data_IF_538257128899
#
_entry.id   IF_538257128899
#
_cell.length_a   1.000
_cell.length_b   1.000
_cell.length_c   1.000
_cell.angle_alpha   90.00
_cell.angle_beta   90.00
_cell.angle_gamma   90.00
#
_symmetry.space_group_name_H-M   'P 1'
#
loop_
_entity.id
_entity.type
_entity.pdbx_description
1 polymer ?
#
# COMPACT_ATOMS: atom_id res chain seq x y z
N UNK A 1 -20.67 -2.30 22.12
CA UNK A 1 -20.86 -0.49 21.83
C UNK A 1 -19.54 -0.99 20.90
N UNK A 2 -19.72 -0.49 19.77
CA UNK A 2 -18.58 -0.83 18.94
C UNK A 2 -17.61 0.89 19.10
N UNK A 3 -16.46 0.35 18.48
CA UNK A 3 -15.48 1.79 18.00
C UNK A 3 -16.06 2.91 17.15
N UNK A 4 -17.09 3.47 17.39
CA UNK A 4 -17.15 4.72 16.42
C UNK A 4 -16.31 5.23 15.29
N UNK A 5 -15.06 5.08 15.67
CA UNK A 5 -14.10 5.40 14.59
C UNK A 5 -13.73 4.08 13.48
N UNK A 6 -14.08 3.02 14.14
CA UNK A 6 -13.69 1.66 13.01
C UNK A 6 -14.51 1.66 12.13
N UNK A 7 -16.31 1.77 12.47
CA UNK A 7 -17.02 1.79 11.38
C UNK A 7 -17.11 2.97 10.40
N UNK A 8 -17.02 4.01 10.93
CA UNK A 8 -16.83 5.61 9.77
C UNK A 8 -15.94 5.16 8.78
N UNK A 9 -14.39 4.91 9.87
CA UNK A 9 -13.29 4.56 8.63
C UNK A 9 -13.82 3.40 7.61
N UNK A 10 -13.76 2.05 8.13
CA UNK A 10 -14.68 1.17 7.32
C UNK A 10 -15.32 1.47 6.37
N UNK A 11 -16.75 2.33 7.02
CA UNK A 11 -17.64 2.79 5.77
C UNK A 11 -16.71 3.81 4.41
N UNK A 12 -16.23 4.52 5.14
CA UNK A 12 -15.30 5.50 3.98
C UNK A 12 -14.34 5.20 3.23
N UNK A 13 -13.81 3.48 3.35
CA UNK A 13 -12.77 2.64 2.74
C UNK A 13 -13.80 2.19 1.17
N UNK A 14 -15.49 1.82 1.78
CA UNK A 14 -16.20 1.68 0.82
C UNK A 14 -17.14 2.03 -0.17
N UNK A 15 -16.80 3.23 0.02
CA UNK A 15 -17.69 4.30 -0.03
C UNK A 15 -18.11 4.10 -1.92
N UNK A 16 -19.76 4.24 -2.12
CA UNK A 16 -20.06 3.99 -3.93
C UNK A 16 -19.06 4.46 -4.81
N UNK A 17 -18.77 4.16 -5.80
CA UNK A 17 -18.02 4.44 -6.66
C UNK A 17 -16.38 4.62 -6.70
N UNK A 18 -15.90 4.34 -5.14
CA UNK A 18 -14.43 4.32 -4.93
C UNK A 18 -13.74 2.65 -4.29
N UNK A 19 -12.40 2.84 -4.77
CA UNK A 19 -12.10 1.46 -4.25
C UNK A 19 -10.16 1.51 -3.58
N UNK A 20 -9.82 0.27 -3.41
CA UNK A 20 -8.41 0.29 -3.13
C UNK A 20 -7.32 0.02 -3.84
N UNK A 21 -6.24 1.17 -3.65
CA UNK A 21 -5.48 0.85 -4.42
C UNK A 21 -4.25 -0.17 -3.47
N UNK A 22 -4.29 -1.45 -3.70
CA UNK A 22 -3.20 -2.21 -3.19
C UNK A 22 -1.46 -1.65 -3.76
N UNK A 23 -0.80 -1.07 -3.20
CA UNK A 23 0.48 -0.76 -3.56
C UNK A 23 1.34 -1.40 -2.57
N UNK A 24 0.86 -2.33 -1.36
CA UNK A 24 1.79 -3.15 -0.45
C UNK A 24 3.00 -4.13 -1.26
N UNK A 25 3.30 -3.96 -2.53
CA UNK A 25 4.22 -4.99 -2.60
C UNK A 25 5.62 -4.95 -1.50
N UNK A 26 6.03 -6.03 -0.83
CA UNK A 26 7.31 -5.98 -0.40
C UNK A 26 8.08 -5.95 -1.41
N UNK A 27 9.51 -5.76 -0.75
CA UNK A 27 10.58 -5.45 -1.74
C UNK A 27 11.69 -6.65 -2.78
N UNK A 28 10.53 -7.57 -2.41
CA UNK A 28 11.05 -9.11 -3.35
C UNK A 28 9.99 -9.22 -4.66
N UNK A 29 8.41 -8.68 -4.41
CA UNK A 29 7.34 -8.74 -4.89
C UNK A 29 7.91 -7.76 -6.03
N UNK A 30 7.40 -6.53 -5.56
CA UNK A 30 7.93 -5.31 -6.68
C UNK A 30 9.29 -5.26 -7.09
N UNK A 31 10.27 -5.97 -7.16
CA UNK A 31 11.25 -6.38 -7.48
C UNK A 31 11.27 -7.22 -9.15
N UNK A 32 10.49 -7.99 -8.97
CA UNK A 32 9.76 -9.49 -9.87
C UNK A 32 8.63 -8.32 -11.07
N UNK A 33 7.89 -7.65 -10.61
CA UNK A 33 7.50 -6.68 -11.24
C UNK A 33 8.03 -5.67 -12.09
N UNK A 34 9.72 -4.77 -11.54
CA UNK A 34 10.23 -4.08 -12.39
C UNK A 34 11.18 -4.72 -13.21
N UNK A 35 11.80 -6.18 -12.94
CA UNK A 35 12.39 -6.92 -13.82
C UNK A 35 11.49 -7.23 -15.13
N UNK A 36 10.24 -7.42 -14.99
CA UNK A 36 9.42 -7.31 -16.24
C UNK A 36 9.28 -6.51 -17.41
N UNK A 37 9.93 -5.30 -16.86
CA UNK A 37 9.77 -4.19 -17.78
C UNK A 37 11.26 -3.68 -17.52
N UNK A 38 12.41 -4.71 -17.15
CA UNK A 38 13.91 -3.82 -17.39
C UNK A 38 14.15 -2.97 -16.23
N UNK A 39 13.55 -2.32 -15.21
CA UNK A 39 13.73 -1.70 -14.38
C UNK A 39 14.65 -2.10 -13.23
N UNK A 40 15.23 -1.27 -12.63
CA UNK A 40 16.33 -1.72 -11.74
C UNK A 40 15.53 -1.55 -10.27
N UNK A 41 15.48 -2.53 -9.60
CA UNK A 41 14.91 -2.40 -8.12
C UNK A 41 15.71 -1.50 -7.15
N UNK A 42 15.56 -0.56 -7.34
CA UNK A 42 16.87 0.55 -6.07
C UNK A 42 15.48 1.37 -5.34
N UNK A 43 15.83 1.86 -4.19
CA UNK A 43 14.76 2.43 -3.57
C UNK A 43 14.32 3.96 -4.14
N UNK A 44 14.97 4.35 -4.63
CA UNK A 44 14.45 5.77 -5.56
C UNK A 44 13.58 5.26 -6.67
N UNK A 45 14.15 3.91 -7.28
CA UNK A 45 12.33 4.07 -8.52
C UNK A 45 12.09 3.46 -7.66
N UNK A 46 11.38 2.91 -6.01
CA UNK A 46 10.43 2.43 -5.52
C UNK A 46 9.71 3.22 -5.57
N UNK A 47 10.28 4.13 -4.77
CA UNK A 47 9.68 5.51 -4.39
C UNK A 47 9.00 6.34 -5.63
N UNK A 48 9.59 6.53 -6.51
CA UNK A 48 9.18 7.39 -7.81
C UNK A 48 7.67 6.95 -8.91
N UNK A 49 8.01 5.56 -8.63
CA UNK A 49 6.89 4.82 -8.94
C UNK A 49 5.92 4.74 -7.96
N UNK A 50 5.80 4.76 -6.73
CA UNK A 50 4.30 5.08 -6.01
C UNK A 50 4.43 6.55 -5.35
N UNK A 51 5.20 7.59 -5.75
CA UNK A 51 5.17 8.93 -5.92
C UNK A 51 4.20 9.17 -7.15
N UNK A 52 4.32 8.63 -8.53
CA UNK A 52 3.66 8.66 -9.68
C UNK A 52 2.27 8.46 -9.63
N UNK A 53 1.82 6.91 -8.99
CA UNK A 53 0.77 6.84 -8.08
C UNK A 53 -0.23 8.19 -7.92
N UNK A 54 0.50 8.25 -6.55
CA UNK A 54 0.27 8.98 -5.17
C UNK A 54 0.07 10.67 -6.19
N UNK A 55 0.60 11.08 -6.60
CA UNK A 55 0.20 12.39 -7.30
C UNK A 55 -0.46 12.44 -8.71
N UNK A 56 -1.10 11.63 -9.19
CA UNK A 56 -1.86 11.15 -9.90
C UNK A 56 -3.38 12.63 -10.01
N UNK A 57 -3.25 13.13 -10.55
CA UNK A 57 -4.76 13.88 -10.47
C UNK A 57 -6.13 13.62 -10.51
N UNK A 58 -6.94 13.82 -9.47
CA UNK A 58 -8.21 13.25 -9.76
C UNK A 58 -7.92 11.73 -9.40
N UNK A 59 -7.11 11.03 -8.75
CA UNK A 59 -7.31 9.83 -8.20
C UNK A 59 -7.92 9.61 -6.90
N UNK A 60 -8.18 10.43 -6.15
CA UNK A 60 -8.88 10.91 -5.03
C UNK A 60 -10.50 10.36 -4.99
N UNK A 61 -11.13 10.75 -6.63
CA UNK A 61 -12.48 10.39 -6.79
C UNK A 61 -12.74 9.01 -7.13
N UNK A 62 -11.99 7.96 -7.20
CA UNK A 62 -12.00 6.47 -7.40
C UNK A 62 -11.35 5.70 -6.08
N UNK A 63 -10.23 6.43 -5.77
CA UNK A 63 -9.80 5.51 -4.74
C UNK A 63 -9.63 6.46 -3.26
N UNK A 64 -10.39 5.14 -2.58
CA UNK A 64 -11.19 5.33 -1.10
C UNK A 64 -9.73 5.62 0.10
N UNK A 65 -8.59 4.13 -0.56
CA UNK A 65 -7.59 3.68 0.47
C UNK A 65 -6.66 3.01 0.01
N UNK A 66 -5.27 3.29 0.09
CA UNK A 66 -4.01 2.93 -0.74
C UNK A 66 -3.38 1.95 0.52
N UNK A 67 -3.36 0.70 0.42
CA UNK A 67 -2.23 -0.41 1.03
C UNK A 67 -0.38 0.10 1.03
N UNK A 68 0.05 0.53 1.83
CA UNK A 68 1.44 0.44 1.73
C UNK A 68 2.31 -0.16 2.33
N UNK A 69 3.45 -0.52 1.84
CA UNK A 69 4.60 -1.47 2.33
C UNK A 69 5.23 -0.53 3.30
N UNK A 70 6.05 -1.40 4.40
CA UNK A 70 6.48 -0.69 5.50
C UNK A 70 7.45 0.72 4.99
N UNK A 71 8.14 0.36 4.18
CA UNK A 71 9.18 1.09 3.00
C UNK A 71 8.65 2.49 2.81
N UNK A 72 7.53 2.53 1.96
CA UNK A 72 6.51 2.79 1.43
C UNK A 72 6.17 4.19 2.09
N UNK A 73 5.22 3.58 3.02
CA UNK A 73 4.51 4.33 4.78
C UNK A 73 5.31 5.73 5.51
N UNK A 74 7.02 5.09 5.13
CA UNK A 74 8.11 6.34 5.68
C UNK A 74 8.35 6.70 4.84
N UNK A 75 8.17 6.38 3.27
CA UNK A 75 8.92 7.49 2.00
C UNK A 75 8.76 9.00 1.96
N UNK A 76 9.42 10.05 1.81
CA UNK A 76 8.80 10.95 1.12
C UNK A 76 9.04 11.05 -0.30
N UNK A 77 8.44 12.22 -0.87
CA UNK A 77 8.52 12.60 -2.46
C UNK A 77 9.83 12.98 -2.90
N UNK A 78 9.88 13.15 -3.97
CA UNK A 78 11.12 13.89 -4.86
C UNK A 78 10.86 15.32 -3.82
N UNK A 79 10.16 15.94 -4.07
CA UNK A 79 10.05 17.21 -3.16
C UNK A 79 9.70 17.57 -1.74
N UNK A 80 10.28 16.23 -0.93
CA UNK A 80 10.37 16.21 0.68
C UNK A 80 9.58 16.36 0.99
N UNK A 81 7.65 16.07 0.62
CA UNK A 81 6.57 15.90 1.41
C UNK A 81 6.48 14.42 1.36
N UNK A 82 5.92 13.79 3.00
CA UNK A 82 5.54 12.48 2.90
C UNK A 82 4.44 12.17 2.27
N UNK A 83 5.29 10.77 1.52
CA UNK A 83 3.98 9.81 0.84
C UNK A 83 2.29 10.04 0.86
N UNK A 84 2.22 9.72 2.38
CA UNK A 84 1.36 9.61 2.98
C UNK A 84 0.20 10.87 3.25
N UNK A 85 1.19 12.38 3.35
CA UNK A 85 0.36 13.34 3.37
C UNK A 85 -0.06 13.82 1.83
N UNK A 86 0.55 13.26 0.74
CA UNK A 86 -0.04 12.68 -0.88
C UNK A 86 -1.36 13.01 -0.60
N UNK A 87 -1.46 11.26 -0.03
CA UNK A 87 -2.57 10.94 -0.11
C UNK A 87 -3.73 11.35 0.40
N UNK A 88 -3.64 12.16 1.54
CA UNK A 88 -4.13 12.66 2.43
C UNK A 88 -4.83 13.81 2.01
N UNK A 89 -3.96 14.55 1.26
CA UNK A 89 -4.30 16.00 0.41
C UNK A 89 -5.84 15.16 -0.66
N UNK A 90 -5.27 14.23 -1.34
CA UNK A 90 -6.61 13.87 -2.27
C UNK A 90 -7.85 13.22 -1.91
N UNK A 91 -7.65 12.97 -0.44
CA UNK A 91 -8.82 12.44 0.57
C UNK A 91 -8.34 11.00 0.73
N UNK A 92 -7.87 10.45 0.17
CA UNK A 92 -7.28 8.84 0.89
C UNK A 92 -6.49 8.66 1.77
N UNK A 93 -7.41 7.78 2.27
CA UNK A 93 -7.09 6.78 3.46
C UNK A 93 -5.66 5.62 3.13
N UNK A 94 -4.59 6.40 3.86
CA UNK A 94 -3.43 5.55 4.28
C UNK A 94 -3.60 4.48 4.82
N UNK A 95 -3.04 3.12 4.50
CA UNK A 95 -3.25 2.01 4.90
C UNK A 95 -1.63 1.25 4.84
N UNK A 96 -1.61 0.37 5.67
CA UNK A 96 -0.69 -0.63 6.06
C UNK A 96 -0.55 -2.05 6.15
N UNK A 97 0.62 -2.59 5.37
CA UNK A 97 0.62 -4.13 5.42
C UNK A 97 1.17 -4.27 6.73
N UNK A 98 0.82 -5.38 7.67
CA UNK A 98 1.25 -5.73 8.63
C UNK A 98 2.01 -6.96 8.86
N UNK A 99 1.23 -7.75 7.81
CA UNK A 99 2.10 -9.64 8.08
C UNK A 99 3.45 -9.39 7.35
N UNK A 100 4.14 -10.60 7.59
CA UNK A 100 5.84 -10.50 7.95
C UNK A 100 5.76 -11.38 6.12
N UNK A 101 4.91 -12.14 5.87
CA UNK A 101 4.57 -12.75 4.88
C UNK A 101 4.03 -14.39 5.14
N UNK A 102 3.76 -15.45 4.15
CA UNK A 102 3.30 -16.15 4.07
C UNK A 102 4.18 -17.37 4.42
N UNK A 103 4.76 -18.32 5.54
CA UNK A 103 5.60 -18.97 5.58
C UNK A 103 4.76 -20.69 5.74
N UNK A 104 5.81 -21.83 5.13
CA UNK A 104 5.21 -23.27 5.00
C UNK A 104 4.54 -23.89 6.62
N UNK A 105 3.34 -24.22 6.67
CA UNK A 105 2.72 -24.68 8.03
C UNK A 105 3.52 -25.81 8.05
N UNK A 106 3.99 -25.92 9.56
CA UNK A 106 4.52 -27.78 10.54
C UNK A 106 3.49 -28.31 9.87
N UNK A 107 3.92 -29.63 9.13
CA UNK A 107 3.39 -31.09 9.42
C UNK A 107 2.25 -30.74 8.13
N UNK A 108 1.94 -29.81 7.54
CA UNK A 108 1.21 -29.43 6.62
C UNK A 108 1.86 -29.38 5.09
N UNK A 109 2.19 -30.12 4.28
CA UNK A 109 3.05 -29.91 2.47
C UNK A 109 2.20 -28.91 1.64
N UNK A 110 2.28 -28.42 1.37
CA UNK A 110 2.27 -27.35 0.26
C UNK A 110 0.82 -26.26 1.04
N UNK A 111 0.90 -26.59 2.72
CA UNK A 111 -0.27 -25.22 3.06
C UNK A 111 1.41 -24.21 3.80
N UNK A 112 0.31 -23.30 3.60
CA UNK A 112 1.29 -21.96 4.22
C UNK A 112 0.47 -21.08 5.69
N UNK A 113 1.12 -20.63 6.13
CA UNK A 113 0.74 -19.96 7.52
C UNK A 113 1.08 -18.24 7.35
N UNK A 114 0.63 -17.32 7.50
CA UNK A 114 1.10 -15.95 7.49
C UNK A 114 1.40 -15.60 9.02
N UNK A 115 2.46 -15.26 8.78
CA UNK A 115 3.16 -14.27 10.30
C UNK A 115 3.29 -13.06 10.12
N UNK A 116 3.33 -12.49 11.70
CA UNK A 116 3.34 -10.96 12.05
C UNK A 116 2.58 -10.69 13.56
N UNK A 117 2.31 -11.37 14.40
CA UNK A 117 1.91 -10.98 16.00
C UNK A 117 3.08 -10.35 16.11
#
# INVERSE_FOLDING_TARGET
MGNPQLEEVAQALVAPGKGILAADESSGTIKKRFDSIGVESTEMNRRDYREMLFTTEGAGDYISGVILYDETIRQHASDGTPLVDILRRQGIIPGIKVDTGAKPLAKSPGEMVTEGL
#
